data_IF_522184786092
#
_entry.id   IF_522184786092
#
_cell.length_a   1.000
_cell.length_b   1.000
_cell.length_c   1.000
_cell.angle_alpha   90.00
_cell.angle_beta   90.00
_cell.angle_gamma   90.00
#
_symmetry.space_group_name_H-M   'P 1'
#
loop_
_entity.id
_entity.type
_entity.pdbx_description
1 polymer ?
#
# COMPACT_ATOMS: atom_id res chain seq x y z
N UNK A 1 -13.31 1.44 6.18
CA UNK A 1 -13.64 1.84 4.75
C UNK A 1 -12.63 2.15 3.93
N UNK A 2 -13.54 2.41 2.69
CA UNK A 2 -12.73 2.30 1.15
C UNK A 2 -12.01 4.04 1.26
N UNK A 3 -10.66 3.93 0.32
CA UNK A 3 -10.33 5.17 0.09
C UNK A 3 -10.78 6.08 -0.38
N UNK A 4 -11.35 7.43 -0.01
CA UNK A 4 -12.01 8.45 -0.96
C UNK A 4 -11.49 9.07 -1.91
N UNK A 5 -12.72 8.76 -3.01
CA UNK A 5 -11.72 9.47 -4.27
C UNK A 5 -11.23 10.57 -4.29
N UNK A 6 -11.52 11.39 -3.21
CA UNK A 6 -10.57 12.97 -3.53
C UNK A 6 -9.01 12.77 -2.88
N UNK A 7 -9.03 11.99 -2.03
CA UNK A 7 -7.53 10.90 -1.83
C UNK A 7 -7.27 10.72 -2.84
N UNK A 8 -7.76 9.75 -3.73
CA UNK A 8 -7.01 8.92 -5.01
C UNK A 8 -6.86 10.26 -6.02
N UNK A 9 -7.89 11.21 -6.50
CA UNK A 9 -7.56 11.93 -7.07
C UNK A 9 -5.98 13.21 -6.95
N UNK A 10 -5.99 13.48 -5.87
CA UNK A 10 -5.10 14.42 -5.01
C UNK A 10 -3.52 13.58 -5.14
N UNK A 11 -4.03 12.18 -4.85
CA UNK A 11 -2.52 11.02 -5.39
C UNK A 11 -2.00 10.87 -6.73
N UNK A 12 -3.05 11.06 -7.46
CA UNK A 12 -2.88 11.23 -8.98
C UNK A 12 -1.35 12.33 -9.59
N UNK A 13 -2.09 13.26 -8.36
CA UNK A 13 -1.00 14.90 -8.85
C UNK A 13 0.36 14.06 -8.79
N UNK A 14 0.85 13.34 -7.44
CA UNK A 14 2.32 12.91 -7.33
C UNK A 14 2.93 11.71 -8.47
N UNK A 15 2.35 11.41 -9.35
CA UNK A 15 2.93 10.45 -10.10
C UNK A 15 3.00 10.40 -11.16
N UNK A 16 3.83 9.93 -11.85
CA UNK A 16 4.01 10.15 -13.16
C UNK A 16 3.12 10.36 -14.58
N UNK A 17 2.68 10.89 -15.56
CA UNK A 17 1.87 11.14 -16.21
C UNK A 17 1.41 9.76 -16.89
N UNK A 18 0.25 9.34 -16.59
CA UNK A 18 -0.30 8.39 -17.18
C UNK A 18 0.30 6.95 -15.84
N UNK A 19 0.40 7.15 -15.27
CA UNK A 19 0.69 6.27 -13.86
C UNK A 19 -0.56 5.64 -13.49
N UNK A 20 -1.29 4.35 -13.63
CA UNK A 20 -2.07 3.72 -13.32
C UNK A 20 -2.24 3.28 -11.90
N UNK A 21 -2.93 3.65 -10.73
CA UNK A 21 -3.09 2.84 -9.45
C UNK A 21 -3.25 1.98 -9.30
N UNK A 22 -2.59 0.90 -9.16
CA UNK A 22 -3.02 -0.36 -8.79
C UNK A 22 -3.77 -0.45 -7.68
N UNK A 23 -2.78 -0.06 -6.67
CA UNK A 23 -3.63 -0.17 -5.03
C UNK A 23 -3.15 1.20 -4.48
N UNK A 24 -4.37 1.69 -3.26
CA UNK A 24 -4.10 2.79 -2.68
C UNK A 24 -4.78 2.42 -1.22
N UNK A 25 -3.53 2.66 -0.30
CA UNK A 25 -4.30 2.27 0.93
C UNK A 25 -3.78 3.35 1.79
N UNK A 26 -4.22 3.89 3.00
CA UNK A 26 -3.75 4.67 4.15
C UNK A 26 -3.04 3.95 5.68
N UNK A 27 -1.90 4.43 6.09
CA UNK A 27 -1.19 3.36 6.98
C UNK A 27 -0.68 4.71 7.96
N UNK A 28 -0.24 4.67 8.77
CA UNK A 28 0.28 5.69 9.95
C UNK A 28 1.27 4.88 10.52
N UNK A 29 2.79 6.01 11.02
CA UNK A 29 3.02 5.40 12.36
C UNK A 29 3.16 6.27 13.35
N UNK A 30 2.89 5.24 14.48
CA UNK A 30 2.78 5.70 15.75
C UNK A 30 1.62 6.18 15.88
N UNK A 31 0.07 6.02 15.34
CA UNK A 31 -0.85 6.82 15.30
C UNK A 31 -0.97 8.28 15.03
N UNK A 32 0.11 9.35 14.88
CA UNK A 32 0.65 10.22 14.68
C UNK A 32 1.26 11.05 13.62
N UNK A 33 1.51 9.96 12.19
CA UNK A 33 1.82 10.37 11.13
C UNK A 33 0.94 9.40 10.13
N UNK A 34 0.38 10.34 9.33
CA UNK A 34 -0.35 9.53 8.26
C UNK A 34 -0.36 9.40 6.46
N UNK A 35 -0.19 8.25 6.47
CA UNK A 35 0.44 8.26 4.72
C UNK A 35 -0.56 7.83 3.60
N UNK A 36 -0.19 8.09 3.06
CA UNK A 36 -1.03 7.15 1.48
C UNK A 36 0.07 6.44 1.16
N UNK A 37 0.30 5.08 0.85
CA UNK A 37 0.79 4.19 -0.53
C UNK A 37 -0.33 4.06 -1.49
N UNK A 38 0.42 4.36 -2.42
CA UNK A 38 0.39 4.38 -3.42
C UNK A 38 1.18 3.11 -4.58
N UNK A 39 0.78 2.35 -4.86
CA UNK A 39 1.22 1.11 -5.79
C UNK A 39 0.83 1.43 -6.95
N UNK A 40 2.13 1.71 -7.80
CA UNK A 40 1.90 1.65 -9.81
C UNK A 40 2.57 0.18 -9.97
N UNK A 41 2.64 -0.01 -11.25
CA UNK A 41 3.21 -0.63 -12.28
C UNK A 41 4.69 -0.82 -11.98
N UNK A 42 5.05 0.54 -11.67
CA UNK A 42 6.78 0.92 -11.79
C UNK A 42 7.63 1.25 -10.38
N UNK A 43 6.38 1.54 -9.85
CA UNK A 43 6.66 2.25 -8.47
C UNK A 43 5.41 1.96 -6.99
N UNK A 44 6.30 2.22 -5.96
CA UNK A 44 5.31 2.46 -4.20
C UNK A 44 5.79 3.67 -3.78
N UNK A 45 4.86 4.68 -4.40
CA UNK A 45 4.68 5.86 -3.88
C UNK A 45 4.30 6.45 -2.66
N UNK A 46 4.77 6.56 -1.81
CA UNK A 46 4.39 6.91 -0.27
C UNK A 46 4.26 8.41 -0.06
N UNK A 47 3.06 8.80 0.44
CA UNK A 47 2.62 9.94 0.55
C UNK A 47 2.26 10.44 2.03
N UNK A 48 2.93 11.76 2.30
CA UNK A 48 3.01 12.07 3.62
C UNK A 48 1.81 13.18 3.57
N UNK A 49 0.81 13.00 4.96
CA UNK A 49 -0.61 14.15 4.57
C UNK A 49 -0.22 14.93 5.51
N UNK A 50 -1.09 15.83 5.00
CA UNK A 50 -0.42 17.38 6.27
C UNK A 50 -0.85 17.16 7.73
N UNK A 51 -0.39 17.67 8.44
CA UNK A 51 -0.48 17.53 9.95
C UNK A 51 -1.75 17.40 10.11
N UNK A 52 -2.05 16.60 11.30
CA UNK A 52 -3.31 16.08 11.72
C UNK A 52 -4.24 15.85 10.76
N UNK A 53 -3.95 15.58 9.82
CA UNK A 53 -5.21 14.78 8.46
C UNK A 53 -5.13 13.39 7.98
N UNK A 54 -5.48 12.70 8.22
CA UNK A 54 -5.79 11.33 7.86
C UNK A 54 -5.88 11.31 5.89
N UNK A 55 -6.20 12.08 5.64
CA UNK A 55 -6.82 12.29 4.05
C UNK A 55 -6.61 13.20 2.91
N UNK A 56 -5.78 13.90 3.28
CA UNK A 56 -4.53 15.16 2.30
C UNK A 56 -3.10 14.70 2.61
N UNK A 57 -3.05 13.99 1.20
CA UNK A 57 -1.95 14.21 1.03
C UNK A 57 -1.06 15.31 0.34
N UNK A 58 0.18 15.59 0.76
CA UNK A 58 1.22 16.76 0.93
C UNK A 58 1.70 16.76 0.12
N UNK A 59 2.81 16.13 0.08
CA UNK A 59 4.55 15.28 -0.06
C UNK A 59 4.84 14.11 -0.58
N UNK A 60 5.45 13.93 -1.31
CA UNK A 60 6.06 12.37 -1.41
C UNK A 60 7.13 12.37 -0.34
N UNK A 61 7.02 11.04 0.63
CA UNK A 61 8.07 11.08 1.83
C UNK A 61 9.37 10.06 1.10
N UNK A 62 8.56 9.41 0.22
CA UNK A 62 9.44 8.27 -0.22
C UNK A 62 9.08 7.89 -1.71
N UNK A 63 9.80 6.77 -2.42
CA UNK A 63 8.98 6.33 -3.65
C UNK A 63 10.16 5.17 -3.53
N UNK A 64 9.70 3.32 -3.90
CA UNK A 64 10.26 2.50 -3.29
C UNK A 64 10.16 2.06 -5.10
N UNK A 65 11.39 0.79 -5.36
CA UNK A 65 10.92 0.51 -6.62
C UNK A 65 9.72 -0.38 -6.79
N UNK A 66 8.71 -0.94 -7.82
CA UNK A 66 8.02 -1.82 -7.60
C UNK A 66 8.03 -3.23 -7.01
N UNK A 67 9.14 -3.72 -6.90
CA UNK A 67 9.60 -5.21 -6.48
C UNK A 67 9.96 -5.47 -4.98
N UNK A 68 9.91 -4.12 -4.61
CA UNK A 68 9.86 -4.46 -3.10
C UNK A 68 8.65 -4.68 -2.79
N UNK A 69 8.81 -5.57 -1.43
CA UNK A 69 7.92 -5.88 -0.52
C UNK A 69 7.00 -5.23 0.38
N UNK A 70 5.71 -5.37 0.21
CA UNK A 70 5.38 -4.27 1.75
C UNK A 70 4.89 -5.18 3.20
N UNK A 71 4.73 -6.53 3.14
CA UNK A 71 4.35 -7.28 3.83
C UNK A 71 5.76 -8.34 4.31
N UNK A 72 5.29 -9.07 4.98
CA UNK A 72 3.96 -9.64 5.43
C UNK A 72 3.21 -8.59 6.44
N UNK A 73 2.36 -8.65 6.85
CA UNK A 73 1.69 -7.96 7.77
C UNK A 73 1.28 -8.62 9.13
N UNK A 74 1.74 -8.06 10.04
CA UNK A 74 1.47 -9.06 11.70
C UNK A 74 -0.13 -8.69 11.74
N UNK A 75 -0.75 -9.61 12.01
CA UNK A 75 -2.03 -9.46 12.71
C UNK A 75 -2.30 -9.51 14.15
N UNK A 76 -1.51 -9.68 14.80
CA UNK A 76 -1.53 -10.35 16.55
C UNK A 76 -2.04 -9.18 17.07
N UNK A 77 -2.00 -7.55 17.14
CA UNK A 77 -2.56 -6.74 17.42
C UNK A 77 -3.07 -6.27 16.38
N UNK A 78 -2.80 -4.45 16.71
CA UNK A 78 -3.17 -3.36 15.21
C UNK A 78 -1.95 -4.33 13.91
N UNK A 79 -2.40 -4.10 13.09
CA UNK A 79 -2.04 -4.84 11.86
C UNK A 79 -0.42 -3.78 11.38
N UNK A 80 0.51 -4.45 11.35
CA UNK A 80 1.68 -3.69 11.28
C UNK A 80 1.84 -4.37 9.76
N UNK A 81 3.25 -3.65 9.21
CA UNK A 81 3.57 -3.97 8.12
C UNK A 81 5.28 -3.10 8.56
N UNK A 82 6.62 -3.68 7.77
CA UNK A 82 7.40 -3.49 7.47
C UNK A 82 8.60 -2.88 6.54
N UNK A 83 8.32 -1.41 6.17
CA UNK A 83 8.99 -0.91 5.20
C UNK A 83 10.31 0.25 5.05
N UNK A 84 11.29 -0.23 4.81
CA UNK A 84 12.30 1.09 4.31
C UNK A 84 12.95 1.01 6.09
N UNK A 85 12.84 0.36 7.00
CA UNK A 85 13.38 0.30 8.21
C UNK A 85 12.26 1.10 9.01
N UNK A 86 11.10 1.14 8.64
CA UNK A 86 9.83 1.80 9.67
C UNK A 86 8.73 0.68 9.39
N UNK A 87 7.91 0.89 10.81
CA UNK A 87 6.96 -0.25 10.94
C UNK A 87 5.44 0.66 10.96
N UNK A 88 4.71 0.43 9.95
CA UNK A 88 3.67 1.24 10.01
C UNK A 88 2.57 0.20 9.96
N UNK A 89 1.49 1.19 10.85
CA UNK A 89 -0.07 0.52 11.13
C UNK A 89 -1.10 0.55 10.17
N UNK A 90 -1.63 -0.25 9.79
CA UNK A 90 -2.72 -0.37 8.95
C UNK A 90 -4.04 -0.93 9.47
N UNK A 91 -5.32 -0.80 8.81
CA UNK A 91 -6.65 -0.52 9.32
C UNK A 91 -6.85 -2.40 8.64
N UNK A 92 -7.26 -3.20 9.26
CA UNK A 92 -7.66 -4.59 9.21
C UNK A 92 -8.36 -5.14 7.30
N UNK A 93 -9.03 -3.45 7.08
CA UNK A 93 -9.67 -3.86 5.63
C UNK A 93 -8.56 -3.88 4.61
N UNK A 94 -7.45 -3.35 4.48
CA UNK A 94 -6.02 -2.94 3.89
C UNK A 94 -5.09 -4.03 4.24
N UNK A 95 -5.16 -4.95 4.95
CA UNK A 95 -4.43 -5.81 5.10
C UNK A 95 -4.58 -7.07 3.74
N UNK A 96 -5.95 -7.27 3.38
CA UNK A 96 -6.06 -7.92 2.00
C UNK A 96 -5.38 -7.46 0.89
N UNK A 97 -5.85 -5.57 0.50
CA UNK A 97 -5.03 -4.86 -0.39
C UNK A 97 -3.50 -5.31 -0.11
N UNK A 98 -2.38 -5.10 1.25
CA UNK A 98 -0.81 -5.25 1.36
C UNK A 98 -0.85 -6.26 0.89
N UNK A 99 -1.61 -7.68 0.79
CA UNK A 99 -0.86 -9.13 0.56
C UNK A 99 -1.27 -9.75 -1.02
N UNK A 100 -2.86 -8.61 -1.45
CA UNK A 100 -2.49 -8.76 -2.89
C UNK A 100 -1.67 -7.94 -3.84
N UNK A 101 -1.05 -6.92 -3.32
CA UNK A 101 0.32 -6.43 -3.55
C UNK A 101 1.21 -7.32 -4.17
N UNK A 102 1.21 -7.67 -2.54
CA UNK A 102 2.76 -8.81 -2.24
C UNK A 102 2.87 -9.83 -3.83
N UNK A 103 1.45 -10.73 -3.83
CA UNK A 103 1.30 -11.83 -4.41
C UNK A 103 1.74 -11.43 -5.92
N UNK A 104 1.06 -10.38 -6.32
CA UNK A 104 1.42 -9.88 -7.41
C UNK A 104 2.80 -10.26 -8.19
N UNK A 105 3.84 -9.74 -6.69
CA UNK A 105 5.23 -10.22 -7.46
C UNK A 105 5.38 -11.14 -7.49
N UNK A 106 4.91 -12.39 -6.60
CA UNK A 106 5.61 -13.38 -6.40
C UNK A 106 4.73 -14.38 -7.51
N UNK A 107 3.63 -13.69 -8.23
CA UNK A 107 3.06 -14.31 -9.61
C UNK A 107 2.81 -15.64 -9.10
N UNK A 108 2.50 -16.53 -9.98
CA UNK A 108 2.19 -17.77 -9.67
C UNK A 108 3.05 -18.84 -8.55
N UNK A 109 4.04 -18.33 -7.97
CA UNK A 109 4.26 -18.89 -6.88
C UNK A 109 3.71 -18.64 -5.60
N UNK A 110 2.57 -17.47 -5.58
CA UNK A 110 1.81 -17.51 -4.43
C UNK A 110 0.55 -17.76 -4.90
N UNK A 111 0.26 -18.44 -5.70
CA UNK A 111 -1.34 -19.35 -5.67
C UNK A 111 -1.28 -20.45 -5.34
N UNK A 112 -2.19 -20.64 -4.49
CA UNK A 112 -2.00 -22.04 -4.00
C UNK A 112 -2.38 -23.49 -5.34
N UNK A 113 -1.60 -24.53 -4.43
CA UNK A 113 -1.78 -25.12 -5.89
C UNK A 113 -2.73 -25.72 -6.28
N UNK A 114 -3.02 -25.89 -8.02
CA UNK A 114 -4.25 -26.37 -8.54
C UNK A 114 -4.94 -27.39 -7.53
N UNK A 115 -6.18 -27.64 -7.26
CA UNK A 115 -6.60 -28.56 -6.61
C UNK A 115 -6.60 -29.60 -7.29
N UNK A 116 -7.22 -29.53 -8.94
CA UNK A 116 -7.43 -30.54 -9.89
C UNK A 116 -6.33 -30.40 -11.18
N UNK A 117 -5.17 -30.70 -11.15
CA UNK A 117 -4.09 -30.23 -11.91
C UNK A 117 -4.33 -31.36 -13.28
N UNK A 118 -4.85 -32.36 -12.75
CA UNK A 118 -4.93 -33.29 -14.67
C UNK A 118 -6.59 -33.46 -15.10
N UNK A 119 -7.19 -32.59 -14.59
CA UNK A 119 -8.53 -32.65 -14.99
C UNK A 119 -9.00 -31.83 -16.46
#
# INVERSE_FOLDING_TARGET
MPVPPSVRERARGFLPAGAEIRYIFPASWNESMFFVFVVTDSAITVLLNRFWSRTRPKRIWHVFPRGVRLGPVDTHLIPTFHLGGHTFEVDDEYVSVVNACDAELLGTASLPPDPLPDL
#
